data_IF_482690054623
#
_entry.id   IF_482690054623
#
_cell.length_a   1.000
_cell.length_b   1.000
_cell.length_c   1.000
_cell.angle_alpha   90.00
_cell.angle_beta   90.00
_cell.angle_gamma   90.00
#
_symmetry.space_group_name_H-M   'P 1'
#
loop_
_entity.id
_entity.type
_entity.pdbx_description
1 polymer ?
#
# COMPACT_ATOMS: atom_id res chain seq x y z
N UNK A 1 8.09 -32.31 1.58
CA UNK A 1 7.18 -32.55 1.54
C UNK A 1 5.90 -31.78 1.81
N UNK A 2 7.01 -30.17 2.07
CA UNK A 2 6.20 -28.88 2.42
C UNK A 2 5.13 -28.49 1.33
N UNK A 3 5.77 -29.06 0.30
CA UNK A 3 4.51 -27.91 -0.98
C UNK A 3 2.80 -28.50 -0.72
N UNK A 4 2.63 -29.57 0.18
CA UNK A 4 1.31 -30.33 -0.37
C UNK A 4 0.48 -29.42 0.49
N UNK A 5 0.96 -29.47 1.99
CA UNK A 5 0.25 -28.17 2.99
C UNK A 5 -0.41 -26.83 2.79
N UNK A 6 0.22 -25.76 2.02
CA UNK A 6 0.11 -24.80 1.65
C UNK A 6 -0.84 -24.44 -0.18
N UNK A 7 -1.22 -25.64 -1.25
CA UNK A 7 -2.27 -25.85 -1.68
C UNK A 7 -3.23 -26.56 -1.20
N UNK A 8 -3.13 -27.25 0.16
CA UNK A 8 -4.24 -27.55 0.81
C UNK A 8 -5.27 -26.54 1.80
N UNK A 9 -4.72 -25.98 2.04
CA UNK A 9 -4.64 -24.22 2.63
C UNK A 9 -5.55 -23.56 1.61
N UNK A 10 -4.95 -23.19 0.43
CA UNK A 10 -5.62 -22.15 -0.12
C UNK A 10 -6.77 -23.05 -0.89
N UNK A 11 -6.62 -24.31 -1.21
CA UNK A 11 -7.80 -24.90 -1.37
C UNK A 11 -9.45 -25.08 -0.01
N UNK A 12 -9.22 -24.77 0.82
CA UNK A 12 -9.95 -24.56 1.94
C UNK A 12 -10.58 -23.53 2.11
N UNK A 13 -10.00 -22.67 1.82
CA UNK A 13 -10.34 -21.16 1.30
C UNK A 13 -11.31 -20.97 0.51
N UNK A 14 -11.45 -21.14 -0.61
CA UNK A 14 -12.27 -21.40 -1.75
C UNK A 14 -13.27 -21.98 -1.85
N UNK A 15 -13.23 -22.97 -0.65
CA UNK A 15 -14.89 -23.61 -0.40
C UNK A 15 -15.41 -23.59 0.60
N UNK A 16 -15.13 -22.27 1.69
CA UNK A 16 -15.61 -21.69 2.69
C UNK A 16 -17.24 -21.69 2.39
N UNK A 17 -18.27 -22.26 2.50
CA UNK A 17 -19.67 -21.54 2.12
C UNK A 17 -19.69 -19.85 2.80
N UNK A 18 -20.35 -19.29 2.27
CA UNK A 18 -20.77 -17.84 2.00
C UNK A 18 -21.90 -17.61 3.41
N UNK A 19 -21.78 -17.72 4.47
CA UNK A 19 -22.70 -17.84 5.75
C UNK A 19 -23.16 -16.35 5.88
N UNK A 20 -23.98 -16.46 6.84
CA UNK A 20 -24.36 -14.90 7.45
C UNK A 20 -23.46 -13.77 8.10
N UNK A 21 -22.40 -14.81 8.27
CA UNK A 21 -21.50 -14.41 9.41
C UNK A 21 -20.29 -13.81 8.67
N UNK A 22 -20.30 -14.25 7.06
CA UNK A 22 -19.14 -14.00 6.22
C UNK A 22 -19.27 -12.20 6.07
N UNK A 23 -17.41 -11.75 6.55
CA UNK A 23 -17.52 -10.32 6.61
C UNK A 23 -17.51 -9.54 5.04
N UNK A 24 -17.95 -8.47 4.96
CA UNK A 24 -18.14 -7.59 4.04
C UNK A 24 -16.74 -6.88 4.45
N UNK A 25 -16.18 -5.93 2.64
CA UNK A 25 -15.25 -4.98 2.70
C UNK A 25 -15.87 -3.83 3.50
N UNK A 26 -16.91 -3.43 3.56
CA UNK A 26 -17.64 -2.87 3.99
C UNK A 26 -17.37 -2.39 6.20
N UNK A 27 -17.70 -3.79 6.24
CA UNK A 27 -17.64 -4.02 7.88
C UNK A 27 -15.88 -4.41 8.11
N UNK A 28 -15.24 -4.37 7.49
CA UNK A 28 -13.96 -4.87 7.99
C UNK A 28 -13.06 -3.30 7.66
N UNK A 29 -13.74 -2.65 6.50
CA UNK A 29 -13.37 -1.10 6.29
C UNK A 29 -13.65 0.09 7.74
N UNK A 30 -14.55 -0.50 8.12
CA UNK A 30 -15.48 0.34 9.23
C UNK A 30 -14.88 -0.11 10.49
N UNK A 31 -14.35 -1.71 10.98
CA UNK A 31 -14.29 -1.93 11.76
C UNK A 31 -12.03 -1.31 11.96
N UNK A 32 -11.31 -1.76 10.63
CA UNK A 32 -10.33 -0.94 10.94
C UNK A 32 -10.29 0.39 10.73
N UNK A 33 -11.49 1.61 10.48
CA UNK A 33 -11.47 2.94 10.89
C UNK A 33 -12.01 2.95 12.58
N UNK A 34 -13.14 2.33 13.69
CA UNK A 34 -13.35 2.62 14.57
C UNK A 34 -12.04 1.91 14.95
N UNK A 35 -11.48 0.80 15.05
CA UNK A 35 -10.30 0.68 15.90
C UNK A 35 -8.75 1.66 15.98
N UNK A 36 -9.06 2.77 14.68
CA UNK A 36 -7.83 3.41 15.00
C UNK A 36 -8.06 4.84 15.21
N UNK A 37 -9.24 4.99 16.23
CA UNK A 37 -9.53 6.08 16.70
C UNK A 37 -10.83 6.49 16.76
N UNK A 38 -11.27 8.08 17.44
CA UNK A 38 -12.51 8.35 17.47
C UNK A 38 -13.49 9.02 15.99
N UNK A 39 -14.42 8.92 16.25
CA UNK A 39 -15.11 9.18 14.38
C UNK A 39 -14.95 11.03 14.32
N UNK A 40 -13.92 11.65 13.89
CA UNK A 40 -14.05 12.81 13.45
C UNK A 40 -14.39 13.20 12.22
N UNK A 41 -14.64 14.49 11.75
CA UNK A 41 -14.82 15.27 10.61
C UNK A 41 -13.84 14.71 9.73
N UNK A 42 -13.05 15.27 10.29
CA UNK A 42 -11.63 14.89 9.11
C UNK A 42 -11.11 13.29 9.27
N UNK A 43 -11.28 12.57 9.79
CA UNK A 43 -11.42 11.58 9.43
C UNK A 43 -12.10 11.11 8.42
N UNK A 44 -13.53 10.90 8.34
CA UNK A 44 -14.64 11.03 7.60
C UNK A 44 -14.25 11.04 6.07
N UNK A 45 -13.56 12.80 6.46
CA UNK A 45 -13.32 13.33 4.79
C UNK A 45 -12.27 12.60 4.29
N UNK A 46 -11.59 12.16 5.14
CA UNK A 46 -10.09 11.06 4.70
C UNK A 46 -10.67 9.50 4.45
N UNK A 47 -11.60 9.15 4.90
CA UNK A 47 -12.27 7.80 4.16
C UNK A 47 -12.70 8.23 3.18
N UNK A 48 -13.93 9.27 2.76
CA UNK A 48 -14.51 9.54 1.80
C UNK A 48 -13.64 9.90 0.35
N UNK A 49 -12.14 10.17 0.58
CA UNK A 49 -10.97 10.65 -0.24
C UNK A 49 -10.38 9.64 -0.63
N UNK A 50 -10.04 8.56 -0.18
CA UNK A 50 -9.88 7.26 0.23
C UNK A 50 -10.53 5.98 -0.63
N UNK A 51 -11.96 6.16 -0.26
CA UNK A 51 -13.27 5.32 -0.99
C UNK A 51 -13.11 5.85 -2.47
N UNK A 52 -12.85 6.89 -2.49
CA UNK A 52 -13.27 7.58 -3.79
C UNK A 52 -11.85 7.47 -4.68
N UNK A 53 -10.35 7.44 -4.44
CA UNK A 53 -9.03 7.56 -5.20
C UNK A 53 -9.17 6.17 -5.76
N UNK A 54 -9.75 5.11 -4.58
CA UNK A 54 -9.18 3.77 -5.30
C UNK A 54 -10.45 2.89 -5.54
N UNK A 55 -11.78 3.53 -5.51
CA UNK A 55 -13.24 3.23 -6.10
C UNK A 55 -13.51 2.25 -5.03
N UNK A 56 -13.63 1.89 -4.19
CA UNK A 56 -13.95 1.52 -3.17
C UNK A 56 -15.13 0.91 -2.84
N UNK A 57 -16.36 1.90 -3.11
CA UNK A 57 -17.54 2.50 -2.89
C UNK A 57 -18.55 1.34 -3.80
N UNK A 58 -18.03 0.49 -5.25
CA UNK A 58 -18.46 -0.60 -5.21
C UNK A 58 -18.39 -1.91 -4.96
N UNK A 59 -17.19 -2.19 -3.84
CA UNK A 59 -16.82 -2.97 -3.25
C UNK A 59 -17.62 -3.45 -1.81
N UNK A 60 -17.98 -2.19 -1.39
CA UNK A 60 -18.43 -2.68 -0.15
C UNK A 60 -19.16 -3.39 0.83
N UNK A 61 -20.56 -3.41 0.00
CA UNK A 61 -21.44 -5.03 0.09
C UNK A 61 -20.69 -6.26 -0.26
N UNK A 62 -19.36 -6.25 -1.01
CA UNK A 62 -18.93 -7.58 -1.62
C UNK A 62 -18.39 -8.01 -0.46
N UNK A 63 -18.08 -9.76 -0.51
CA UNK A 63 -17.76 -10.02 0.58
C UNK A 63 -15.84 -10.65 0.18
N UNK A 64 -15.22 -10.50 1.18
CA UNK A 64 -13.63 -10.16 1.03
C UNK A 64 -13.23 -12.01 0.64
N UNK A 65 -13.94 -12.52 0.49
CA UNK A 65 -13.36 -14.13 -0.30
C UNK A 65 -13.91 -13.81 -1.56
N UNK A 66 -14.52 -13.08 -1.94
CA UNK A 66 -14.68 -12.75 -3.54
C UNK A 66 -13.90 -11.86 -4.29
N UNK A 67 -13.32 -11.31 -3.53
CA UNK A 67 -12.24 -9.68 -4.40
C UNK A 67 -11.22 -10.68 -5.24
N UNK A 68 -10.97 -10.01 -6.36
CA UNK A 68 -9.95 -9.88 -6.83
C UNK A 68 -8.33 -9.58 -6.67
N UNK A 69 -7.92 -10.55 -7.07
CA UNK A 69 -6.06 -9.59 -6.38
C UNK A 69 -6.07 -8.42 -6.50
N UNK A 70 -6.49 -8.10 -7.52
CA UNK A 70 -6.44 -5.93 -7.11
C UNK A 70 -7.87 -5.17 -6.30
N UNK A 71 -8.65 -6.00 -6.49
CA UNK A 71 -9.69 -5.29 -5.27
C UNK A 71 -9.32 -5.86 -3.77
N UNK A 72 -8.63 -6.92 -3.38
CA UNK A 72 -8.10 -7.26 -2.28
C UNK A 72 -6.47 -6.63 -1.75
N UNK A 73 -6.04 -5.82 -3.17
CA UNK A 73 -5.14 -5.41 -2.91
C UNK A 73 -5.13 -3.92 -2.35
N UNK A 74 -6.70 -3.12 -3.03
CA UNK A 74 -6.93 -1.90 -2.64
C UNK A 74 -7.69 -1.66 -1.75
N UNK A 75 -8.16 -2.94 -1.34
CA UNK A 75 -8.65 -2.90 0.23
C UNK A 75 -7.91 -2.88 1.31
N UNK A 76 -6.60 -3.78 1.26
CA UNK A 76 -5.36 -3.74 1.72
C UNK A 76 -4.87 -2.52 2.52
N UNK A 77 -4.86 -1.51 1.19
CA UNK A 77 -4.34 -0.23 1.50
C UNK A 77 -5.36 0.49 1.67
N UNK A 78 -6.43 0.74 1.97
CA UNK A 78 -7.59 1.36 2.15
C UNK A 78 -7.56 1.14 3.54
N UNK A 79 -7.51 -0.28 4.10
CA UNK A 79 -7.41 -0.66 5.70
C UNK A 79 -5.78 -0.52 6.43
N UNK A 80 -4.69 -0.18 5.93
CA UNK A 80 -3.65 0.37 6.23
C UNK A 80 -3.91 1.90 6.24
N UNK A 81 -4.05 2.81 5.39
CA UNK A 81 -4.39 4.20 5.69
C UNK A 81 -5.29 4.27 6.58
N UNK A 82 -6.30 3.70 7.12
CA UNK A 82 -7.16 4.26 8.40
C UNK A 82 -6.73 4.13 9.55
N UNK A 83 -5.37 2.87 9.79
CA UNK A 83 -4.93 2.68 11.11
C UNK A 83 -4.02 3.85 11.67
N UNK A 84 -3.97 4.80 10.97
CA UNK A 84 -3.28 5.61 11.50
C UNK A 84 -2.11 5.98 12.47
N UNK A 85 -1.28 5.30 11.37
CA UNK A 85 -0.06 4.56 12.35
C UNK A 85 1.19 5.80 12.37
N UNK A 86 1.76 5.64 13.40
CA UNK A 86 3.06 6.15 14.12
C UNK A 86 4.12 6.17 12.80
N UNK A 87 4.13 5.09 12.57
CA UNK A 87 5.29 4.38 11.01
C UNK A 87 3.88 3.54 10.15
N UNK A 88 4.49 3.92 9.05
CA UNK A 88 3.96 3.58 8.16
C UNK A 88 4.87 2.87 7.10
N UNK A 89 4.65 1.40 7.17
CA UNK A 89 5.36 0.50 6.08
C UNK A 89 4.55 -0.24 4.38
N UNK A 90 5.06 0.29 3.77
CA UNK A 90 4.27 -0.33 2.55
C UNK A 90 5.35 -1.14 1.45
N UNK A 91 4.91 -2.18 1.00
CA UNK A 91 5.65 -2.58 0.10
C UNK A 91 4.95 -3.06 -1.21
N UNK A 92 5.74 -1.71 -2.35
CA UNK A 92 5.57 -1.71 -3.52
C UNK A 92 4.16 -1.39 -3.64
N UNK A 93 3.46 -0.29 -3.12
CA UNK A 93 1.95 0.46 -3.02
C UNK A 93 1.44 0.81 -4.18
N UNK A 94 2.42 0.86 -5.49
CA UNK A 94 2.24 1.42 -6.57
C UNK A 94 1.73 0.19 -7.81
N UNK A 95 2.41 -0.74 -7.45
CA UNK A 95 2.16 -1.80 -8.61
C UNK A 95 0.44 -2.26 -8.63
N UNK A 96 0.16 -2.89 -9.78
CA UNK A 96 -1.47 -2.56 -9.81
C UNK A 96 -2.02 -1.44 -10.01
N UNK A 97 -1.87 -0.59 -9.64
CA UNK A 97 -2.46 0.93 -9.87
C UNK A 97 -2.36 1.35 -11.53
N UNK A 98 -3.53 2.11 -11.87
CA UNK A 98 -3.32 2.90 -13.01
C UNK A 98 -2.53 4.32 -12.49
N UNK A 99 -2.16 5.39 -13.37
CA UNK A 99 -1.20 5.94 -13.31
C UNK A 99 -1.85 7.16 -12.50
N UNK A 100 -3.01 7.32 -12.90
CA UNK A 100 -3.59 8.24 -11.72
C UNK A 100 -4.24 7.67 -10.29
N UNK A 101 -4.54 6.74 -10.34
CA UNK A 101 -4.63 6.07 -8.91
C UNK A 101 -2.93 6.14 -7.92
N UNK A 102 -2.25 6.19 -8.68
CA UNK A 102 -0.69 5.89 -8.36
C UNK A 102 -0.53 7.34 -8.08
N UNK A 103 -0.15 8.34 -8.45
CA UNK A 103 -0.06 9.95 -8.70
C UNK A 103 -1.13 10.31 -6.88
N UNK A 104 -2.44 10.20 -7.21
CA UNK A 104 -3.37 10.35 -5.78
C UNK A 104 -2.70 9.95 -4.73
N UNK A 105 -2.40 8.16 -4.95
CA UNK A 105 -1.77 8.00 -3.67
C UNK A 105 -0.48 8.15 -3.12
N UNK A 106 0.02 8.91 -4.08
CA UNK A 106 1.69 9.68 -4.06
C UNK A 106 1.29 11.17 -3.17
N UNK A 107 0.42 11.66 -3.65
CA UNK A 107 -0.01 13.08 -2.84
C UNK A 107 -0.40 12.99 -1.21
N UNK A 108 -1.31 12.19 -1.58
CA UNK A 108 -1.70 11.23 -0.31
C UNK A 108 -0.64 11.26 0.79
N UNK A 109 -0.38 10.03 0.13
CA UNK A 109 1.07 9.98 1.62
C UNK A 109 2.04 11.33 1.78
N UNK A 110 2.44 12.17 0.82
CA UNK A 110 3.19 13.36 1.22
C UNK A 110 2.17 14.10 2.24
N UNK A 111 1.03 14.57 2.28
CA UNK A 111 -0.09 15.30 2.98
C UNK A 111 -0.13 14.46 4.47
N UNK A 112 -0.21 13.08 4.15
CA UNK A 112 -0.25 12.56 5.61
C UNK A 112 0.86 12.68 6.16
N UNK A 113 2.30 12.45 5.62
CA UNK A 113 3.83 12.69 6.26
C UNK A 113 3.88 14.19 6.88
N UNK A 114 3.30 15.37 6.59
CA UNK A 114 3.17 16.93 6.38
C UNK A 114 2.44 16.78 7.48
N UNK A 115 1.64 16.05 7.85
CA UNK A 115 -0.30 16.88 8.53
C UNK A 115 0.75 16.03 10.36
N UNK A 116 1.21 15.02 10.30
CA UNK A 116 0.76 13.77 11.34
C UNK A 116 2.13 13.55 11.53
N UNK A 117 3.55 14.19 11.55
CA UNK A 117 4.41 13.45 11.67
C UNK A 117 4.67 11.88 11.16
N UNK A 118 3.97 11.40 10.71
CA UNK A 118 4.02 10.03 9.94
C UNK A 118 5.33 9.61 9.13
N UNK A 119 5.87 8.61 9.71
CA UNK A 119 7.18 8.32 9.48
C UNK A 119 6.97 7.25 8.50
N UNK A 120 7.40 6.97 6.77
CA UNK A 120 6.60 6.63 5.87
C UNK A 120 8.53 5.92 5.21
N UNK A 121 7.85 4.57 5.38
CA UNK A 121 8.83 3.85 4.70
C UNK A 121 8.21 2.74 3.54
N UNK A 122 9.07 3.09 2.25
CA UNK A 122 8.56 2.54 1.07
C UNK A 122 9.73 1.64 0.48
N UNK A 123 8.69 0.34 0.39
CA UNK A 123 9.95 -0.70 -0.18
C UNK A 123 9.93 -0.91 -1.53
N UNK A 124 10.53 -0.94 -2.43
CA UNK A 124 10.23 -0.31 -3.86
C UNK A 124 11.13 -1.12 -4.95
N UNK A 125 10.50 -1.82 -5.35
CA UNK A 125 11.34 -2.67 -6.79
C UNK A 125 11.91 -1.63 -7.95
N UNK A 126 11.40 -0.94 -7.89
CA UNK A 126 11.98 0.26 -8.94
C UNK A 126 11.78 1.54 -8.34
N UNK A 127 13.59 2.08 -8.75
CA UNK A 127 13.80 3.65 -8.43
C UNK A 127 12.86 4.52 -9.33
N UNK A 128 12.34 4.13 -9.97
CA UNK A 128 11.55 5.69 -10.74
C UNK A 128 10.00 5.81 -9.87
N UNK A 129 9.74 4.59 -9.21
CA UNK A 129 8.52 4.82 -8.16
C UNK A 129 8.91 5.53 -6.96
N UNK A 130 10.15 5.84 -6.86
CA UNK A 130 10.09 6.91 -5.34
C UNK A 130 9.88 8.23 -5.62
N UNK A 131 8.28 8.61 -4.84
CA UNK A 131 8.15 10.06 -4.41
C UNK A 131 8.61 11.13 -4.09
N UNK A 132 8.81 12.11 -4.59
CA UNK A 132 9.43 13.18 -4.77
C UNK A 132 9.66 13.73 -2.89
N UNK A 133 8.93 13.54 -1.95
CA UNK A 133 8.61 13.93 -0.96
C UNK A 133 9.08 13.00 0.20
N UNK A 134 9.84 11.92 -0.77
CA UNK A 134 10.99 10.56 0.13
C UNK A 134 12.15 11.68 0.50
N UNK A 135 12.80 11.44 1.57
CA UNK A 135 14.20 12.39 2.05
C UNK A 135 15.21 11.57 1.98
N UNK A 136 15.33 10.38 2.24
CA UNK A 136 16.39 9.49 2.01
C UNK A 136 16.03 7.71 1.17
N UNK A 137 17.28 7.44 1.03
CA UNK A 137 17.14 6.43 -0.06
C UNK A 137 18.24 4.91 0.91
N UNK A 138 17.49 4.09 1.17
CA UNK A 138 18.96 2.95 1.04
C UNK A 138 18.37 1.92 0.42
N UNK A 139 19.87 1.82 -0.67
CA UNK A 139 19.93 0.64 -1.74
C UNK A 139 20.35 -0.74 -1.30
N UNK A 140 19.55 -1.76 -1.71
CA UNK A 140 19.62 -3.26 -1.52
C UNK A 140 19.87 -3.51 -2.81
N UNK A 141 21.03 -3.77 -3.05
CA UNK A 141 21.41 -4.94 -4.06
C UNK A 141 22.44 -5.42 -3.96
N UNK A 142 22.50 -7.34 -4.78
CA UNK A 142 23.27 -8.21 -4.51
C UNK A 142 23.33 -8.43 -3.15
N UNK A 143 22.34 -9.16 -2.64
CA UNK A 143 22.16 -9.54 -0.95
C UNK A 143 22.79 -8.61 -0.09
N UNK A 144 23.08 -6.89 -0.52
CA UNK A 144 24.19 -6.07 0.59
C UNK A 144 23.26 -4.65 0.65
N UNK A 145 23.49 -4.11 1.74
CA UNK A 145 22.53 -3.29 2.30
C UNK A 145 23.31 -1.81 2.28
N UNK A 146 23.41 -0.84 1.31
CA UNK A 146 23.99 0.68 1.45
C UNK A 146 23.81 1.15 1.98
N UNK A 147 24.58 2.45 2.63
CA UNK A 147 24.52 3.83 3.35
C UNK A 147 23.43 4.29 3.49
N UNK A 148 22.04 4.71 3.97
CA UNK A 148 21.45 5.68 3.95
C UNK A 148 22.00 6.89 3.66
N UNK A 149 21.54 7.14 1.94
CA UNK A 149 21.82 8.62 1.58
C UNK A 149 20.43 9.56 1.37
N UNK A 150 20.72 10.85 1.06
CA UNK A 150 19.82 12.09 0.68
C UNK A 150 19.06 11.31 -0.65
N UNK A 151 17.93 11.44 -0.96
CA UNK A 151 17.50 11.56 -1.92
C UNK A 151 18.14 11.89 -3.34
N UNK A 152 18.39 13.28 -2.98
CA UNK A 152 19.39 14.20 -4.30
C UNK A 152 20.02 13.67 -4.54
N UNK A 153 21.15 12.99 -3.45
CA UNK A 153 22.54 12.45 -3.33
C UNK A 153 22.44 11.02 -4.60
N UNK A 154 21.35 10.11 -4.17
CA UNK A 154 20.68 8.76 -4.54
C UNK A 154 20.55 9.14 -6.47
N UNK A 155 20.24 10.53 -6.53
CA UNK A 155 19.13 10.67 -8.24
C UNK A 155 20.81 11.02 -8.76
N UNK A 156 21.46 12.15 -8.02
CA UNK A 156 22.99 12.52 -9.06
C UNK A 156 23.76 11.36 -9.34
N UNK A 157 24.00 10.35 -8.18
CA UNK A 157 24.45 9.51 -8.11
C UNK A 157 24.34 8.78 -9.82
N UNK A 158 23.06 8.50 -9.43
CA UNK A 158 22.39 7.55 -11.17
C UNK A 158 22.61 8.21 -12.36
N UNK A 159 22.41 9.15 -12.15
CA UNK A 159 22.54 10.07 -13.86
C UNK A 159 24.15 10.42 -14.06
N UNK A 160 25.10 10.03 -13.22
CA UNK A 160 26.94 10.50 -12.69
C UNK A 160 27.33 8.94 -13.83
N UNK A 161 26.54 8.20 -13.88
CA UNK A 161 26.95 6.67 -14.56
C UNK A 161 26.21 6.47 -15.72
N UNK A 162 27.19 7.22 -17.15
CA UNK A 162 26.71 7.30 -18.50
C UNK A 162 26.50 5.42 -18.44
N UNK A 163 25.17 5.52 -19.39
CA UNK A 163 24.79 4.11 -19.79
C UNK A 163 26.86 3.34 -20.31
N UNK A 164 26.89 2.28 -19.98
CA UNK A 164 27.97 1.44 -20.66
C UNK A 164 27.39 0.57 -21.38
N UNK A 165 26.95 1.20 -22.58
CA UNK A 165 26.99 0.61 -23.67
C UNK A 165 27.79 -0.41 -24.09
N UNK A 166 26.74 -2.30 -23.32
CA UNK A 166 28.00 -3.36 -23.60
C UNK A 166 28.21 -3.58 -25.25
N UNK A 167 28.91 -3.11 -25.71
CA UNK A 167 29.87 -3.86 -26.74
C UNK A 167 30.09 -5.71 -26.57
#
# INVERSE_FOLDING_TARGET
>A
SDNDRTYYLQQRWNQQEIDENTPTVGDKLEEAYDLAGEDTPKRRELQKHIYKMFHIEHLLDKYIILLSSGELRKFKLTSTLFANPRILIMDNPFIGLDAGTRDQLKELLKELSLENALQIILVLSKSDDIPDFITHVVEVKNMKVYPKVKLQDYINNRQAIPNRVLS
#
